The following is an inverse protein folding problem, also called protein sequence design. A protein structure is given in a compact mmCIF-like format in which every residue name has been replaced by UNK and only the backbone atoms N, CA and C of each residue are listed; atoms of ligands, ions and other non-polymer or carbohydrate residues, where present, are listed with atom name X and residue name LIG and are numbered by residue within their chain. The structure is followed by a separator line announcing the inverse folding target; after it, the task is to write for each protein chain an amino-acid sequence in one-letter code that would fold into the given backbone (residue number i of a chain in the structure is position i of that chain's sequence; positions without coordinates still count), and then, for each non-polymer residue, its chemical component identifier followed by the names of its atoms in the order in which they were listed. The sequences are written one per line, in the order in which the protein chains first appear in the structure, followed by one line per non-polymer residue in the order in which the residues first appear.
data_IF_350456032684
#
_entry.id   IF_350456032684
#
_cell.length_a   1.000
_cell.length_b   1.000
_cell.length_c   1.000
_cell.angle_alpha   90.00
_cell.angle_beta   90.00
_cell.angle_gamma   90.00
#
_symmetry.space_group_name_H-M   'P 1'
#
loop_
_entity.id
_entity.type
_entity.pdbx_description
1 polymer ?
#
# COMPACT_ATOMS: atom_id res chain seq x y z
N UNK A 1 -25.56 -5.98 20.67
CA UNK A 1 -25.03 -7.35 20.50
C UNK A 1 -23.69 -7.31 19.43
N UNK A 2 -22.53 -7.34 20.24
CA UNK A 2 -20.54 -6.81 19.58
C UNK A 2 -21.01 -8.23 18.72
N UNK A 3 -20.34 -7.69 17.38
CA UNK A 3 -19.33 -8.44 16.61
C UNK A 3 -17.92 -7.87 16.20
N UNK A 4 -16.91 -8.69 16.95
CA UNK A 4 -15.73 -8.16 16.96
C UNK A 4 -15.07 -9.14 15.92
N UNK A 5 -14.51 -8.61 14.68
CA UNK A 5 -13.51 -9.46 13.96
C UNK A 5 -12.21 -9.10 14.41
N UNK A 6 -11.88 -10.29 15.20
CA UNK A 6 -10.59 -10.55 15.27
C UNK A 6 -9.21 -10.95 14.09
N UNK A 7 -8.46 -10.43 14.35
CA UNK A 7 -7.24 -10.79 13.54
C UNK A 7 -6.30 -11.69 13.83
N UNK A 8 -6.91 -12.68 13.93
CA UNK A 8 -5.72 -14.24 14.15
C UNK A 8 -4.48 -14.15 13.43
N UNK A 9 -3.61 -13.73 14.77
CA UNK A 9 -2.39 -14.44 13.99
C UNK A 9 -1.66 -15.62 15.01
N UNK A 10 -1.58 -16.60 14.27
CA UNK A 10 -1.42 -17.75 15.15
C UNK A 10 0.32 -17.73 15.02
N UNK A 11 0.94 -17.78 15.96
CA UNK A 11 2.03 -18.58 16.42
C UNK A 11 2.26 -19.63 17.84
N UNK A 12 2.62 -20.75 17.04
CA UNK A 12 3.01 -21.73 17.74
C UNK A 12 4.03 -22.27 18.50
N UNK A 13 4.09 -21.97 19.57
CA UNK A 13 5.67 -22.29 20.31
C UNK A 13 5.66 -23.75 20.55
N UNK A 14 6.42 -24.43 20.32
CA UNK A 14 6.30 -25.93 21.14
C UNK A 14 7.45 -26.20 21.54
N UNK A 15 7.66 -26.66 23.22
CA UNK A 15 8.57 -26.53 24.01
C UNK A 15 9.83 -27.89 23.65
N UNK A 16 10.77 -28.20 23.75
CA UNK A 16 11.27 -29.01 23.53
C UNK A 16 11.89 -29.95 24.69
N UNK A 17 11.89 -31.44 24.30
CA UNK A 17 12.45 -32.80 25.34
C UNK A 17 13.41 -33.33 24.41
N UNK A 18 14.41 -33.55 25.36
CA UNK A 18 15.80 -34.11 24.59
C UNK A 18 15.90 -35.86 24.37
N UNK A 19 16.30 -36.36 23.53
CA UNK A 19 16.39 -37.54 22.75
C UNK A 19 17.53 -37.61 21.56
N UNK A 20 18.62 -38.60 22.18
CA UNK A 20 20.00 -38.24 21.47
C UNK A 20 19.34 -39.88 20.38
N UNK A 21 20.32 -39.37 19.21
CA UNK A 21 21.66 -40.22 18.77
C UNK A 21 21.66 -40.26 17.15
N UNK A 22 22.93 -39.96 16.66
CA UNK A 22 23.03 -40.02 15.49
C UNK A 22 22.99 -40.94 14.29
N UNK A 23 22.62 -40.55 12.80
CA UNK A 23 23.66 -41.10 11.68
C UNK A 23 22.26 -40.41 11.10
N UNK A 24 22.57 -39.89 9.76
CA UNK A 24 22.55 -39.78 8.49
C UNK A 24 22.79 -38.45 7.74
N UNK A 25 23.79 -38.15 6.96
CA UNK A 25 23.84 -37.22 5.87
C UNK A 25 23.35 -37.44 4.55
N UNK A 26 22.16 -37.21 4.50
CA UNK A 26 21.75 -36.99 3.26
C UNK A 26 19.60 -37.17 3.73
N UNK A 27 19.51 -35.40 3.95
CA UNK A 27 18.42 -34.99 4.19
C UNK A 27 18.62 -33.46 3.82
N UNK A 28 19.01 -33.18 2.31
CA UNK A 28 18.90 -31.92 1.69
C UNK A 28 17.53 -32.15 2.00
N UNK A 29 16.27 -30.89 2.50
CA UNK A 29 15.09 -30.83 1.97
C UNK A 29 15.01 -30.16 1.02
N UNK A 30 14.49 -30.69 0.08
CA UNK A 30 14.26 -30.40 -1.61
C UNK A 30 14.29 -29.04 -1.79
N UNK A 31 15.28 -28.79 -3.08
CA UNK A 31 15.32 -27.33 -2.61
C UNK A 31 13.60 -26.31 -3.38
N UNK A 32 13.45 -25.78 -2.74
CA UNK A 32 12.19 -25.15 -3.19
C UNK A 32 11.74 -25.15 -4.41
N UNK A 33 11.10 -25.88 -5.33
CA UNK A 33 10.43 -25.90 -6.70
C UNK A 33 9.65 -25.10 -6.81
N UNK A 34 9.22 -23.48 -6.43
CA UNK A 34 8.56 -22.41 -7.14
C UNK A 34 9.28 -22.37 -8.32
N UNK A 35 8.72 -22.50 -9.55
CA UNK A 35 9.02 -22.12 -10.77
C UNK A 35 9.16 -20.43 -10.71
N UNK A 36 10.50 -19.97 -11.00
CA UNK A 36 10.68 -18.77 -10.83
C UNK A 36 12.28 -18.31 -11.90
N UNK A 37 11.82 -17.87 -13.09
CA UNK A 37 13.61 -17.13 -13.61
C UNK A 37 13.34 -15.81 -13.66
N UNK A 38 14.85 -14.67 -13.11
CA UNK A 38 14.67 -13.99 -13.13
C UNK A 38 15.04 -13.06 -14.13
N UNK A 39 15.39 -13.98 -15.45
CA UNK A 39 15.42 -13.70 -16.67
C UNK A 39 14.35 -12.97 -17.52
N UNK A 40 12.93 -13.56 -16.92
CA UNK A 40 11.59 -13.61 -17.79
C UNK A 40 11.52 -11.61 -17.74
N UNK A 41 10.91 -11.11 -18.55
CA UNK A 41 10.66 -9.63 -18.24
C UNK A 41 9.35 -9.34 -17.54
N UNK A 42 9.25 -8.48 -16.76
CA UNK A 42 7.92 -8.51 -15.94
C UNK A 42 6.67 -8.10 -16.73
N UNK A 43 6.34 -8.02 -17.73
CA UNK A 43 5.48 -8.05 -18.73
C UNK A 43 4.79 -9.72 -19.00
N UNK A 44 5.87 -10.61 -19.35
CA UNK A 44 5.75 -11.58 -19.41
C UNK A 44 5.02 -12.57 -18.23
N UNK A 45 5.55 -11.89 -16.54
CA UNK A 45 4.83 -12.28 -15.29
C UNK A 45 3.34 -12.26 -15.51
N UNK A 46 2.94 -11.64 -16.02
CA UNK A 46 1.63 -11.16 -15.82
C UNK A 46 0.64 -12.81 -16.25
N UNK A 47 0.12 -13.45 -15.21
CA UNK A 47 -0.73 -14.81 -15.21
C UNK A 47 -2.12 -14.65 -14.59
N UNK A 48 -2.32 -15.51 -13.69
CA UNK A 48 -3.32 -16.06 -13.38
C UNK A 48 -3.32 -15.44 -11.59
N UNK A 49 -4.36 -14.95 -11.05
CA UNK A 49 -4.32 -15.00 -9.80
C UNK A 49 -4.03 -16.76 -8.45
N UNK A 50 -3.55 -16.49 -8.01
CA UNK A 50 -3.17 -17.66 -6.70
C UNK A 50 -4.86 -18.03 -6.55
N UNK A 51 -5.17 -19.12 -6.02
CA UNK A 51 -6.19 -19.62 -5.41
C UNK A 51 -6.70 -18.94 -4.26
N UNK A 52 -5.20 -18.49 -3.43
CA UNK A 52 -5.47 -17.98 -1.88
C UNK A 52 -5.80 -16.82 -1.90
N UNK A 53 -4.93 -16.04 -3.06
CA UNK A 53 -5.41 -14.64 -3.53
C UNK A 53 -7.00 -14.37 -3.61
N UNK A 54 -7.54 -14.82 -4.61
CA UNK A 54 -9.14 -15.40 -4.94
C UNK A 54 -9.93 -15.49 -3.73
N UNK A 55 -8.97 -16.18 -2.53
CA UNK A 55 -9.99 -16.56 -1.31
C UNK A 55 -9.85 -15.43 -0.46
N UNK A 56 -8.71 -14.46 -0.29
CA UNK A 56 -8.88 -13.44 0.33
C UNK A 56 -9.86 -12.06 -0.08
N UNK A 57 -9.69 -12.57 -1.35
CA UNK A 57 -10.44 -11.33 -1.61
C UNK A 57 -12.06 -11.37 -1.58
N UNK A 58 -12.23 -13.00 -1.49
CA UNK A 58 -13.66 -13.62 -1.26
C UNK A 58 -13.92 -13.16 -0.11
N UNK A 59 -13.26 -13.64 1.37
CA UNK A 59 -12.80 -12.94 2.51
C UNK A 59 -12.78 -12.28 2.89
N UNK A 60 -12.85 -10.65 1.95
CA UNK A 60 -13.37 -9.31 2.60
C UNK A 60 -14.45 -8.63 2.24
N UNK A 61 -15.55 -10.17 1.91
CA UNK A 61 -17.03 -9.66 1.26
C UNK A 61 -16.90 -9.33 -0.16
N UNK A 62 -15.89 -9.50 -0.80
CA UNK A 62 -16.03 -9.13 -1.99
C UNK A 62 -16.90 -10.08 -3.26
N UNK A 63 -17.71 -9.64 -3.83
CA UNK A 63 -18.65 -9.88 -4.95
C UNK A 63 -18.02 -10.05 -6.11
N UNK A 64 -18.19 -10.65 -7.44
CA UNK A 64 -17.94 -11.26 -8.41
C UNK A 64 -16.42 -11.29 -8.45
N UNK A 65 -15.94 -12.82 -7.32
CA UNK A 65 -14.40 -12.33 -7.36
C UNK A 65 -13.93 -13.41 -9.03
N UNK A 66 -13.21 -13.38 -9.56
CA UNK A 66 -12.47 -14.38 -10.64
C UNK A 66 -11.26 -13.70 -11.27
N UNK A 67 -10.17 -14.20 -12.38
CA UNK A 67 -9.53 -13.73 -12.47
C UNK A 67 -9.74 -12.75 -13.76
N UNK A 68 -8.95 -11.92 -14.22
CA UNK A 68 -9.88 -10.86 -15.11
C UNK A 68 -8.27 -10.79 -16.45
N UNK A 69 -8.68 -10.99 -17.46
CA UNK A 69 -8.33 -11.05 -18.66
C UNK A 69 -7.98 -9.34 -19.45
N UNK A 70 -6.40 -9.08 -19.50
CA UNK A 70 -6.15 -8.11 -19.83
C UNK A 70 -6.87 -7.86 -21.44
N UNK A 71 -7.68 -6.62 -21.63
CA UNK A 71 -7.87 -6.38 -22.90
C UNK A 71 -6.64 -5.88 -23.43
N UNK A 72 -6.04 -4.96 -25.14
CA UNK A 72 -5.29 -4.36 -25.38
C UNK A 72 -5.67 -3.16 -24.65
N UNK A 73 -6.23 -2.45 -24.15
CA UNK A 73 -5.98 -1.07 -23.46
C UNK A 73 -5.28 -1.02 -22.16
N UNK A 74 -6.05 -2.19 -21.60
CA UNK A 74 -5.30 -2.51 -20.24
C UNK A 74 -4.03 -2.95 -20.33
N UNK A 75 -3.42 -3.62 -21.20
CA UNK A 75 -2.02 -3.97 -21.62
C UNK A 75 -1.44 -2.82 -21.75
N UNK A 76 -1.68 -1.39 -22.63
CA UNK A 76 -0.70 -0.43 -22.67
C UNK A 76 -0.84 0.20 -21.36
N UNK A 77 -1.81 -0.29 -20.62
CA UNK A 77 -1.91 1.04 -19.29
C UNK A 77 -0.85 0.13 -18.22
N UNK A 78 -0.44 -1.21 -18.71
CA UNK A 78 0.38 -1.83 -17.38
C UNK A 78 1.98 -1.54 -18.30
N UNK A 79 2.01 -1.58 -19.61
CA UNK A 79 3.17 -1.56 -19.77
C UNK A 79 3.73 -0.17 -19.54
N UNK A 80 3.07 0.72 -19.72
CA UNK A 80 3.77 2.44 -19.56
C UNK A 80 2.98 2.25 -18.00
N UNK A 81 2.92 1.66 -17.07
CA UNK A 81 2.84 1.64 -15.77
C UNK A 81 4.48 1.25 -15.21
N UNK A 82 4.49 -0.50 -15.81
CA UNK A 82 5.68 -0.37 -15.71
C UNK A 82 7.01 -0.35 -16.04
N UNK A 83 6.84 0.98 -17.33
CA UNK A 83 8.34 1.73 -17.66
C UNK A 83 7.98 2.39 -17.21
N UNK A 84 7.06 3.14 -16.20
CA UNK A 84 6.96 4.04 -15.40
C UNK A 84 7.74 3.96 -14.19
N UNK A 85 7.68 3.17 -13.51
CA UNK A 85 8.60 2.78 -12.11
C UNK A 85 9.79 3.17 -12.33
N UNK A 86 10.50 3.65 -10.80
CA UNK A 86 11.81 3.56 -10.91
C UNK A 86 12.56 2.46 -10.97
N UNK A 87 13.91 3.23 -11.63
CA UNK A 87 15.15 1.75 -12.20
C UNK A 87 15.34 0.86 -11.12
N UNK A 88 15.63 1.68 -9.73
CA UNK A 88 15.62 0.56 -8.85
C UNK A 88 14.50 -0.19 -8.24
N UNK A 89 13.16 0.39 -8.14
CA UNK A 89 11.95 -0.79 -7.98
C UNK A 89 11.95 -1.65 -9.76
N UNK A 90 12.12 -1.28 -10.69
CA UNK A 90 12.00 -2.49 -11.65
C UNK A 90 13.06 -3.22 -11.00
N UNK A 91 14.46 -3.14 -11.07
CA UNK A 91 15.49 -4.20 -10.77
C UNK A 91 15.12 -5.08 -9.93
N UNK A 92 14.47 -4.76 -8.96
CA UNK A 92 14.04 -5.53 -7.54
C UNK A 92 12.91 -6.10 -7.84
N UNK A 93 12.00 -5.55 -8.78
CA UNK A 93 10.91 -6.44 -9.34
C UNK A 93 11.26 -7.27 -10.11
N UNK A 94 12.40 -7.36 -10.75
CA UNK A 94 12.87 -8.06 -11.71
C UNK A 94 13.41 -9.56 -11.08
N UNK A 95 13.97 -9.50 -10.00
CA UNK A 95 14.13 -10.29 -8.94
C UNK A 95 13.54 -11.27 -8.22
N UNK A 96 13.05 -10.63 -7.97
CA UNK A 96 11.76 -10.76 -6.73
C UNK A 96 10.28 -10.88 -6.88
N UNK A 97 9.96 -10.60 -7.62
CA UNK A 97 8.52 -10.40 -8.42
C UNK A 97 7.93 -11.44 -9.11
N UNK A 98 7.68 -12.64 -8.32
CA UNK A 98 7.29 -13.62 -9.99
C UNK A 98 6.09 -14.19 -10.15
N UNK A 99 4.92 -12.85 -9.78
CA UNK A 99 4.00 -13.17 -10.55
C UNK A 99 3.30 -11.32 -10.63
N UNK A 100 2.48 -11.12 -11.61
CA UNK A 100 1.59 -10.07 -11.60
C UNK A 100 -0.21 -10.61 -11.90
N UNK A 101 -0.60 -10.26 -11.54
CA UNK A 101 -2.32 -10.43 -11.65
C UNK A 101 -3.47 -9.45 -11.73
N UNK A 102 -4.45 -10.51 -11.93
CA UNK A 102 -5.40 -9.13 -12.42
C UNK A 102 -6.83 -9.93 -11.71
N UNK A 103 -7.47 -9.05 -11.09
CA UNK A 103 -8.63 -9.31 -10.49
C UNK A 103 -10.05 -8.72 -10.39
N UNK A 104 -11.19 -9.69 -10.99
CA UNK A 104 -12.23 -8.96 -10.99
C UNK A 104 -12.83 -8.88 -9.21
N UNK A 105 -13.45 -8.05 -9.21
CA UNK A 105 -14.22 -7.74 -7.66
C UNK A 105 -14.78 -6.65 -7.66
N UNK A 106 -16.23 -6.04 -6.64
CA UNK A 106 -17.04 -5.29 -6.98
C UNK A 106 -16.05 -3.81 -5.85
N UNK A 107 -16.65 -2.76 -6.75
CA UNK A 107 -16.10 -1.53 -5.85
C UNK A 107 -16.29 -1.84 -4.45
N UNK A 108 -15.13 -1.21 -3.42
CA UNK A 108 -14.74 -1.00 -2.41
C UNK A 108 -14.10 -2.15 -1.69
N UNK A 109 -13.81 -3.42 -2.68
CA UNK A 109 -12.97 -4.54 -1.86
C UNK A 109 -11.62 -3.80 -2.37
N UNK A 110 -10.75 -4.30 -1.46
CA UNK A 110 -9.26 -4.55 -1.55
C UNK A 110 -8.64 -4.33 -2.97
N UNK A 111 -7.87 -2.87 -2.92
CA UNK A 111 -7.19 -2.31 -4.61
C UNK A 111 -6.17 -3.45 -5.14
N UNK A 112 -5.50 -3.95 -4.14
CA UNK A 112 -4.49 -4.80 -4.41
C UNK A 112 -4.06 -5.53 -3.42
N UNK A 113 -3.57 -6.93 -3.68
CA UNK A 113 -2.60 -7.32 -2.33
C UNK A 113 -0.99 -7.79 -3.28
N UNK A 114 -0.61 -8.17 -2.86
CA UNK A 114 1.26 -8.05 -2.59
C UNK A 114 1.51 -8.89 -1.32
N UNK A 115 1.84 -10.42 -1.86
CA UNK A 115 1.46 -11.17 -0.81
C UNK A 115 2.99 -11.98 -0.93
N UNK A 116 3.96 -12.24 0.00
CA UNK A 116 5.49 -12.97 -0.24
C UNK A 116 5.00 -14.93 -0.11
N UNK A 117 5.59 -15.23 -1.40
CA UNK A 117 5.41 -16.18 -1.25
C UNK A 117 6.41 -17.16 -0.88
N UNK A 118 6.40 -18.31 -0.20
CA UNK A 118 7.05 -19.53 0.41
C UNK A 118 8.46 -18.67 0.97
N UNK A 119 8.90 -19.04 2.15
CA UNK A 119 9.74 -18.09 2.69
C UNK A 119 11.12 -19.26 3.01
N UNK A 120 10.64 -20.02 2.71
CA UNK A 120 11.74 -21.40 2.51
C UNK A 120 12.95 -21.57 1.26
N UNK A 121 12.31 -20.85 0.38
CA UNK A 121 12.84 -20.58 -0.88
C UNK A 121 14.23 -19.77 -1.06
N UNK A 122 14.67 -19.52 -0.25
CA UNK A 122 15.88 -19.08 -0.12
C UNK A 122 15.78 -17.05 0.13
N UNK A 123 15.43 -17.00 -1.09
CA UNK A 123 15.33 -15.06 -1.73
C UNK A 123 13.54 -15.39 -1.78
N UNK A 124 13.23 -14.35 -0.95
CA UNK A 124 11.85 -13.93 -1.01
C UNK A 124 11.35 -13.21 -1.86
N UNK A 125 10.58 -14.30 -2.69
CA UNK A 125 9.41 -13.93 -3.68
C UNK A 125 7.89 -13.25 -3.56
N UNK A 126 7.97 -12.81 -4.30
CA UNK A 126 6.42 -12.03 -4.68
C UNK A 126 5.44 -11.99 -5.54
N UNK A 127 4.22 -12.60 -4.98
CA UNK A 127 2.67 -11.93 -5.74
C UNK A 127 2.38 -10.95 -5.81
N UNK A 128 2.11 -10.01 -6.86
CA UNK A 128 1.72 -8.57 -6.71
C UNK A 128 0.22 -8.80 -7.56
N UNK A 129 -1.36 -8.69 -6.82
CA UNK A 129 -2.64 -8.69 -7.56
C UNK A 129 -3.08 -7.36 -7.47
N UNK A 130 -3.82 -7.04 -8.68
CA UNK A 130 -4.42 -5.65 -8.69
C UNK A 130 -6.22 -6.13 -8.99
N UNK A 131 -7.28 -5.07 -8.62
CA UNK A 131 -8.48 -5.19 -8.88
C UNK A 131 -8.22 -4.59 -10.17
N UNK A 132 -9.14 -5.26 -11.47
CA UNK A 132 -9.41 -5.18 -12.59
C UNK A 132 -9.90 -3.47 -13.03
N UNK A 133 -11.32 -3.49 -11.53
CA UNK A 133 -12.02 -1.75 -12.05
C UNK A 133 -10.81 -0.90 -11.86
N UNK A 134 -9.80 -0.82 -11.39
CA UNK A 134 -8.50 0.27 -11.31
C UNK A 134 -8.19 0.76 -12.54
N UNK A 135 -8.21 -0.16 -13.67
CA UNK A 135 -8.52 0.29 -15.25
C UNK A 135 -9.31 1.43 -15.74
N UNK A 136 -9.89 1.60 -15.47
CA UNK A 136 -11.43 2.50 -15.25
C UNK A 136 -11.31 3.40 -14.73
N UNK A 137 -10.74 4.16 -13.56
CA UNK A 137 -10.57 4.99 -12.81
C UNK A 137 -9.59 5.87 -13.16
N UNK A 138 -9.62 7.33 -12.93
CA UNK A 138 -8.71 8.29 -12.79
C UNK A 138 -8.19 8.14 -11.23
N UNK A 139 -6.81 9.05 -10.85
CA UNK A 139 -6.66 8.97 -9.69
C UNK A 139 -7.15 10.01 -8.82
N UNK A 140 -7.83 10.59 -9.47
CA UNK A 140 -8.75 11.36 -8.30
C UNK A 140 -9.86 10.56 -7.65
N UNK A 141 -10.83 10.47 -8.69
CA UNK A 141 -11.29 9.51 -8.69
C UNK A 141 -11.28 8.23 -6.96
N UNK A 142 -10.09 7.46 -7.25
CA UNK A 142 -9.10 6.39 -7.12
C UNK A 142 -8.81 6.97 -5.22
N UNK A 143 -8.30 7.85 -5.09
CA UNK A 143 -8.10 8.26 -3.85
C UNK A 143 -8.89 9.27 -3.22
N UNK A 144 -10.35 9.64 -3.58
CA UNK A 144 -11.21 10.43 -3.00
C UNK A 144 -11.83 9.19 -2.77
N UNK A 145 -12.54 7.73 -3.58
CA UNK A 145 -13.33 6.52 -2.99
C UNK A 145 -12.80 6.08 -1.67
N UNK A 146 -11.73 6.10 -2.14
CA UNK A 146 -10.77 5.35 -0.96
C UNK A 146 -10.44 5.94 0.43
N UNK A 147 -10.51 7.66 0.43
CA UNK A 147 -10.65 8.54 1.36
C UNK A 147 -11.91 8.05 2.16
N UNK A 148 -13.08 8.47 1.30
CA UNK A 148 -14.71 8.04 1.50
C UNK A 148 -14.76 7.18 2.55
N UNK A 149 -14.13 6.25 2.49
CA UNK A 149 -14.12 4.61 3.82
C UNK A 149 -13.97 5.57 4.79
N UNK A 150 -13.08 6.82 5.07
CA UNK A 150 -13.22 6.78 6.51
C UNK A 150 -13.97 7.35 7.48
N UNK A 151 -15.26 8.12 6.43
CA UNK A 151 -16.37 8.84 6.81
C UNK A 151 -17.70 8.53 6.59
N UNK A 152 -18.90 8.90 7.62
CA UNK A 152 -20.15 8.49 7.36
C UNK A 152 -20.82 9.62 7.42
N UNK A 153 -21.88 9.47 6.38
CA UNK A 153 -22.86 10.62 5.97
C UNK A 153 -23.49 11.35 7.55
N UNK A 154 -23.33 12.31 7.53
CA UNK A 154 -24.05 12.93 8.34
C UNK A 154 -24.91 14.48 8.33
N UNK A 155 -25.56 14.47 7.18
CA UNK A 155 -26.74 15.36 6.13
C UNK A 155 -25.64 17.15 6.03
N UNK A 156 -24.60 17.28 6.48
CA UNK A 156 -24.17 18.20 6.69
C UNK A 156 -23.89 18.88 5.20
N UNK A 157 -23.52 17.83 4.21
CA UNK A 157 -23.36 18.57 2.69
C UNK A 157 -22.46 18.47 2.07
N UNK A 158 -21.42 18.00 3.26
CA UNK A 158 -19.35 17.93 3.08
C UNK A 158 -19.24 17.55 2.25
N UNK A 159 -18.76 17.51 1.57
CA UNK A 159 -17.71 16.51 0.43
C UNK A 159 -16.29 16.78 1.01
N UNK A 160 -15.42 15.61 0.48
CA UNK A 160 -14.19 15.35 0.39
C UNK A 160 -13.70 15.16 -0.90
N UNK A 161 -12.68 15.84 -1.46
CA UNK A 161 -12.40 15.30 -2.71
C UNK A 161 -10.43 15.41 -2.66
N UNK A 162 -9.64 14.13 -3.29
CA UNK A 162 -8.34 14.24 -3.63
C UNK A 162 -8.21 14.93 -5.08
N UNK A 163 -7.84 16.01 -5.41
CA UNK A 163 -7.41 16.45 -6.62
C UNK A 163 -6.17 15.97 -7.24
N UNK A 164 -6.36 15.03 -8.35
CA UNK A 164 -4.61 14.37 -8.68
C UNK A 164 -4.65 14.61 -10.28
N UNK A 165 -5.96 15.12 -10.73
CA UNK A 165 -6.37 15.09 -12.55
C UNK A 165 -6.46 13.93 -13.25
N UNK A 166 -6.50 13.50 -14.52
CA UNK A 166 -7.23 13.05 -15.02
C UNK A 166 -5.69 11.21 -15.21
N UNK A 167 -4.98 11.35 -14.75
CA UNK A 167 -3.83 10.51 -14.48
C UNK A 167 -4.90 9.19 -14.37
N UNK A 168 -4.10 8.04 -15.19
CA UNK A 168 -4.90 7.09 -14.75
C UNK A 168 -4.46 6.24 -13.10
N UNK A 169 -5.39 5.59 -12.62
CA UNK A 169 -4.98 5.05 -10.98
C UNK A 169 -3.78 3.98 -11.16
N UNK A 170 -3.65 2.86 -12.38
CA UNK A 170 -2.63 1.94 -12.24
C UNK A 170 -1.43 1.99 -12.59
N UNK A 171 -0.38 3.26 -12.97
CA UNK A 171 0.58 4.07 -12.51
C UNK A 171 0.45 4.04 -11.34
N UNK A 172 -0.04 4.60 -9.99
CA UNK A 172 0.44 4.95 -9.24
C UNK A 172 0.45 3.66 -8.15
N UNK A 173 -0.58 2.87 -8.54
CA UNK A 173 -1.17 1.43 -7.63
C UNK A 173 0.20 0.75 -7.75
N UNK A 174 0.60 0.63 -9.02
CA UNK A 174 1.39 -0.21 -9.07
C UNK A 174 2.91 -0.02 -8.58
N UNK A 175 2.95 1.40 -8.26
CA UNK A 175 4.30 2.32 -7.88
C UNK A 175 4.22 1.51 -6.11
N UNK A 176 3.05 2.02 -5.85
CA UNK A 176 2.66 1.61 -4.35
C UNK A 176 2.80 0.09 -3.55
N UNK A 177 2.48 -0.52 -4.72
CA UNK A 177 2.28 -2.13 -4.42
C UNK A 177 4.13 -2.78 -4.63
N UNK A 178 4.55 -1.85 -5.71
CA UNK A 178 6.24 -2.52 -5.78
C UNK A 178 7.25 -1.31 -4.78
N UNK A 179 6.58 -0.60 -4.10
CA UNK A 179 7.34 -0.34 -3.14
C UNK A 179 6.89 -0.89 -1.90
N UNK A 180 6.17 -1.75 -1.27
CA UNK A 180 6.07 -2.35 -0.72
C UNK A 180 7.17 -3.83 -0.72
N UNK A 181 7.37 -4.25 -2.02
CA UNK A 181 8.35 -5.30 -2.31
C UNK A 181 9.74 -4.63 -2.45
N UNK A 182 10.04 -3.81 -2.51
CA UNK A 182 11.02 -2.75 -2.51
C UNK A 182 11.18 -2.52 -1.09
N UNK A 183 10.04 -2.26 0.17
CA UNK A 183 10.60 -2.22 1.66
C UNK A 183 11.02 -3.44 1.88
N UNK A 184 9.88 -4.75 1.97
CA UNK A 184 10.23 -5.93 2.28
C UNK A 184 11.65 -6.37 1.81
N UNK A 185 12.06 -5.72 0.75
CA UNK A 185 13.44 -6.50 0.13
C UNK A 185 14.91 -5.94 0.88
N UNK A 186 14.64 -4.56 0.79
CA UNK A 186 15.59 -3.25 1.41
C UNK A 186 15.77 -3.47 3.13
N UNK A 187 14.51 -3.38 3.61
CA UNK A 187 13.76 -3.12 5.04
C UNK A 187 13.99 -1.85 5.43
N UNK A 188 13.71 -0.78 4.83
CA UNK A 188 13.29 0.51 4.78
C UNK A 188 12.66 1.21 5.98
N UNK A 189 11.32 0.60 6.07
CA UNK A 189 10.44 1.47 6.94
C UNK A 189 10.56 0.28 8.39
N UNK A 190 11.76 -0.29 8.60
CA UNK A 190 12.12 -1.01 9.99
C UNK A 190 13.27 -0.21 10.44
N UNK A 191 13.70 0.56 9.22
CA UNK A 191 15.62 1.16 9.77
C UNK A 191 14.71 2.92 10.63
N UNK A 192 15.62 2.45 11.34
CA UNK A 192 15.63 3.50 12.75
C UNK A 192 15.62 5.12 12.04
N UNK A 193 16.48 5.02 11.52
CA UNK A 193 16.68 5.79 10.45
C UNK A 193 15.14 6.82 9.73
N UNK A 194 14.47 5.77 9.13
CA UNK A 194 13.27 6.28 8.73
C UNK A 194 12.02 6.16 9.81
N UNK A 195 12.31 5.53 11.07
CA UNK A 195 10.92 5.96 11.90
C UNK A 195 10.83 7.06 12.60
N UNK A 196 12.62 7.25 13.30
CA UNK A 196 12.87 8.62 13.65
C UNK A 196 11.55 10.04 13.84
N UNK A 197 11.20 9.95 15.12
CA UNK A 197 10.25 11.03 15.29
C UNK A 197 8.27 10.88 14.45
N UNK A 198 8.36 9.69 13.79
CA UNK A 198 6.84 9.44 13.39
C UNK A 198 6.69 8.29 13.66
N UNK A 199 7.31 7.18 13.97
CA UNK A 199 7.06 6.06 15.06
C UNK A 199 7.68 5.74 16.20
N UNK A 200 6.57 4.90 16.74
CA UNK A 200 7.26 4.26 18.26
C UNK A 200 8.33 3.79 18.06
N UNK A 201 9.44 3.69 19.00
CA UNK A 201 10.45 2.81 18.71
C UNK A 201 10.19 1.23 19.07
N UNK A 202 10.69 0.17 18.17
CA UNK A 202 10.53 -1.01 17.97
C UNK A 202 9.85 -1.43 16.78
N UNK A 203 9.18 -2.63 16.51
CA UNK A 203 8.09 -3.19 15.77
C UNK A 203 7.12 -2.63 15.92
N UNK A 204 5.82 -2.53 14.25
CA UNK A 204 5.11 -2.48 14.34
C UNK A 204 4.58 -1.13 13.91
N UNK A 205 2.89 -0.58 14.27
CA UNK A 205 2.51 0.48 13.87
C UNK A 205 1.91 1.76 14.97
N UNK A 206 2.60 1.74 16.19
CA UNK A 206 2.38 2.88 16.91
C UNK A 206 3.05 3.71 16.64
N UNK A 207 1.89 5.11 16.81
CA UNK A 207 2.47 6.48 16.57
C UNK A 207 3.74 6.90 17.66
N UNK A 208 4.83 7.56 16.80
CA UNK A 208 5.23 8.41 18.31
C UNK A 208 4.44 9.32 18.94
N UNK A 209 5.28 9.74 20.17
CA UNK A 209 4.14 10.61 21.78
C UNK A 209 3.26 11.75 20.81
N UNK A 210 4.45 12.68 20.13
CA UNK A 210 4.17 14.14 19.44
C UNK A 210 2.93 13.54 18.74
N UNK A 211 2.71 12.42 17.99
CA UNK A 211 1.58 12.05 16.95
C UNK A 211 0.70 11.17 17.82
N UNK A 212 0.14 11.31 18.81
CA UNK A 212 -0.85 10.05 19.08
C UNK A 212 -2.13 10.43 19.39
N UNK A 213 -1.69 11.90 20.31
CA UNK A 213 -3.03 13.17 20.07
C UNK A 213 -3.51 13.64 19.02
N UNK A 214 -2.55 13.62 18.02
CA UNK A 214 -3.42 14.09 16.73
C UNK A 214 -4.94 13.15 15.83
N UNK A 215 -5.33 13.65 15.60
CA UNK A 215 -7.03 13.14 15.16
C UNK A 215 -6.56 12.29 13.98
N UNK A 216 -5.46 12.13 13.24
CA UNK A 216 -5.10 11.39 12.52
C UNK A 216 -4.90 9.98 13.28
N UNK A 217 -4.10 10.07 14.29
CA UNK A 217 -3.92 8.92 15.28
C UNK A 217 -5.30 7.96 15.12
N UNK A 218 -6.14 8.37 15.45
CA UNK A 218 -7.53 7.23 15.64
C UNK A 218 -8.71 7.52 14.59
N UNK A 219 -8.17 7.35 13.11
CA UNK A 219 -9.22 7.25 12.03
C UNK A 219 -9.48 5.89 12.00
N UNK A 220 -10.51 5.39 11.45
CA UNK A 220 -10.82 3.99 11.28
C UNK A 220 -9.91 2.87 10.76
N UNK A 221 -9.18 3.39 9.72
CA UNK A 221 -8.15 2.67 9.36
C UNK A 221 -6.92 2.19 10.34
N UNK A 222 -7.09 2.81 11.35
CA UNK A 222 -6.08 2.79 12.70
C UNK A 222 -6.71 1.98 13.76
N UNK A 223 -7.94 1.49 13.44
CA UNK A 223 -8.58 0.70 14.71
C UNK A 223 -9.88 2.12 15.47
N UNK A 224 -9.70 3.03 14.85
CA UNK A 224 -11.07 4.09 15.31
C UNK A 224 -12.48 4.11 14.77
N UNK A 225 -13.40 5.00 14.94
CA UNK A 225 -14.57 4.80 14.29
C UNK A 225 -14.39 5.64 13.25
N UNK A 226 -15.60 5.29 12.15
CA UNK A 226 -15.99 6.26 10.74
C UNK A 226 -16.16 7.47 11.71
N UNK A 227 -15.66 8.98 10.95
CA UNK A 227 -16.32 9.96 11.66
C UNK A 227 -17.47 10.88 10.92
N UNK A 228 -18.36 11.66 11.05
CA UNK A 228 -19.16 12.33 10.45
C UNK A 228 -18.46 13.23 9.36
N UNK A 229 -19.03 13.05 8.29
CA UNK A 229 -18.38 13.84 7.31
C UNK A 229 -17.71 15.64 7.65
N UNK A 230 -18.71 16.07 7.61
CA UNK A 230 -18.63 17.48 8.51
C UNK A 230 -17.41 17.61 9.52
N UNK A 231 -16.88 17.14 10.04
CA UNK A 231 -15.11 16.92 10.93
C UNK A 231 -14.19 16.98 9.41
N UNK A 232 -14.61 16.55 8.78
CA UNK A 232 -13.47 16.40 7.68
C UNK A 232 -12.04 17.97 7.20
N UNK A 233 -13.16 18.65 7.71
CA UNK A 233 -11.92 19.98 7.34
C UNK A 233 -10.82 20.21 8.43
N UNK A 234 -11.20 19.99 9.89
CA UNK A 234 -10.72 19.73 10.84
C UNK A 234 -9.62 18.55 11.08
N UNK A 235 -9.63 17.49 10.92
CA UNK A 235 -9.37 16.28 10.40
C UNK A 235 -8.07 16.43 9.34
N UNK A 236 -8.27 17.14 7.94
CA UNK A 236 -7.25 17.81 7.37
C UNK A 236 -6.15 19.04 8.11
N UNK A 237 -7.02 19.64 8.45
CA UNK A 237 -6.60 20.74 9.35
C UNK A 237 -5.42 20.03 10.83
N UNK A 238 -5.68 18.96 10.68
CA UNK A 238 -4.87 18.14 12.01
C UNK A 238 -3.63 17.50 11.19
N UNK A 239 -4.05 16.80 10.37
CA UNK A 239 -3.60 15.96 9.50
C UNK A 239 -2.32 16.73 8.44
N UNK A 240 -2.56 18.32 8.51
CA UNK A 240 -1.54 19.13 7.63
C UNK A 240 0.41 19.32 8.98
N UNK A 241 -0.84 19.75 9.75
CA UNK A 241 0.37 18.92 11.56
C UNK A 241 1.81 17.77 11.47
N UNK A 242 1.26 17.32 10.57
CA UNK A 242 1.40 15.56 10.31
C UNK A 242 2.57 15.19 9.24
N UNK A 243 3.87 14.23 9.31
CA UNK A 243 4.50 14.16 8.71
C UNK A 243 3.93 13.31 7.21
N UNK A 244 2.78 13.25 7.09
CA UNK A 244 2.16 12.37 6.49
C UNK A 244 1.33 12.64 5.30
N UNK A 245 1.52 11.89 3.86
CA UNK A 245 1.27 13.00 2.44
C UNK A 245 -0.08 12.48 2.37
N UNK A 246 -1.01 11.43 3.09
CA UNK A 246 -2.24 11.11 2.94
C UNK A 246 -2.58 10.15 4.59
N UNK A 247 -3.98 10.32 4.68
CA UNK A 247 -4.12 9.76 5.70
C UNK A 247 -4.32 8.35 6.23
N UNK A 248 -4.08 7.78 4.72
CA UNK A 248 -4.12 6.24 4.67
C UNK A 248 -1.77 5.72 4.97
N UNK A 249 -0.72 7.06 4.75
CA UNK A 249 0.31 6.56 4.72
C UNK A 249 0.50 6.65 6.48
N UNK A 250 -0.73 7.51 7.27
CA UNK A 250 -0.73 7.04 8.45
C UNK A 250 -0.63 5.50 9.32
N UNK A 251 -1.15 4.80 8.68
CA UNK A 251 -1.88 3.95 8.84
C UNK A 251 -0.55 2.75 9.86
N UNK A 252 0.51 2.45 8.82
CA UNK A 252 1.74 1.68 9.05
C UNK A 252 3.00 1.81 8.12
N UNK A 253 4.41 2.09 9.15
CA UNK A 253 5.65 2.34 7.84
C UNK A 253 5.77 2.44 6.78
N UNK A 254 5.32 1.15 6.27
CA UNK A 254 5.36 0.51 5.15
C UNK A 254 4.19 1.16 4.01
N UNK A 255 3.55 1.59 4.63
CA UNK A 255 1.98 2.38 3.75
C UNK A 255 2.69 4.06 3.54
N UNK A 256 3.23 4.25 4.65
CA UNK A 256 4.36 5.56 4.63
C UNK A 256 5.17 5.66 3.60
N UNK A 257 5.50 4.84 3.75
CA UNK A 257 6.87 4.47 2.58
C UNK A 257 6.38 4.35 1.27
N UNK A 258 5.61 3.74 1.05
CA UNK A 258 4.98 3.59 -0.30
C UNK A 258 4.58 4.60 -0.94
N UNK A 259 3.61 5.10 -0.08
CA UNK A 259 2.81 6.44 -0.14
C UNK A 259 3.52 7.81 -0.56
N UNK A 260 4.97 7.73 0.46
CA UNK A 260 5.85 8.71 0.59
C UNK A 260 6.48 8.79 -1.44
N UNK A 261 7.09 7.61 -1.66
CA UNK A 261 7.66 7.28 -2.57
C UNK A 261 6.38 7.65 -3.83
N UNK A 262 5.29 7.10 -4.22
CA UNK A 262 4.43 6.97 -4.76
C UNK A 262 4.30 8.68 -5.06
N UNK A 263 3.71 9.10 -4.06
CA UNK A 263 3.79 10.84 -4.29
C UNK A 263 4.22 11.42 -4.88
N UNK A 264 5.84 11.44 -4.28
CA UNK A 264 6.97 12.10 -5.06
C UNK A 264 7.36 11.67 -6.98
N UNK A 265 7.03 10.78 -7.02
CA UNK A 265 7.10 10.30 -8.03
C UNK A 265 5.45 11.08 -9.29
N UNK A 266 4.58 10.96 -8.35
CA UNK A 266 3.62 11.38 -9.07
C UNK A 266 4.02 13.19 -9.32
N UNK A 267 4.67 13.89 -8.62
CA UNK A 267 5.13 15.32 -8.63
C UNK A 267 6.31 15.51 -9.84
N UNK A 268 7.32 14.62 -9.47
CA UNK A 268 8.65 14.56 -10.20
C UNK A 268 8.57 13.88 -11.99
N UNK A 269 7.48 13.10 -12.23
CA UNK A 269 7.50 12.21 -13.23
C UNK A 269 6.15 12.98 -14.32
N UNK A 270 4.98 13.08 -13.32
CA UNK A 270 3.49 13.11 -14.27
C UNK A 270 3.07 15.08 -13.92
N UNK A 271 3.80 15.28 -12.74
CA UNK A 271 3.74 16.76 -12.48
C UNK A 271 2.44 17.00 -11.86
N UNK A 272 2.02 15.54 -11.03
CA UNK A 272 0.85 16.27 -10.71
C UNK A 272 1.03 16.36 -9.00
N UNK A 273 0.67 17.15 -8.62
CA UNK A 273 0.65 17.74 -7.14
C UNK A 273 -1.07 17.64 -6.62
N UNK A 274 -1.31 16.53 -5.76
CA UNK A 274 -2.22 16.12 -5.68
C UNK A 274 -2.74 17.04 -3.97
N UNK A 275 -4.18 17.78 -4.17
CA UNK A 275 -4.57 18.64 -3.55
C UNK A 275 -5.60 17.98 -2.92
N UNK A 276 -6.23 18.03 -1.09
CA UNK A 276 -6.81 17.22 -0.54
C UNK A 276 -7.87 18.77 -0.10
N UNK A 277 -9.01 18.56 -0.85
CA UNK A 277 -10.30 19.53 -0.81
C UNK A 277 -11.59 19.06 -0.06
N UNK A 278 -11.49 20.19 1.21
CA UNK A 278 -13.34 19.86 1.15
C UNK A 278 -13.90 21.29 1.18
N UNK A 279 -15.30 20.73 1.34
CA UNK A 279 -16.73 21.53 0.49
C UNK A 279 -18.00 21.53 1.42
N UNK A 280 -18.37 22.75 1.54
CA UNK A 280 -19.28 22.63 2.30
C UNK A 280 -21.09 22.54 1.45
N UNK A 281 -21.85 22.10 1.69
CA UNK A 281 -23.01 21.51 0.71
C UNK A 281 -23.27 22.88 -0.20
N UNK A 282 -22.75 24.37 -0.14
CA UNK A 282 -22.67 25.34 -1.59
C UNK A 282 -21.30 25.04 -2.33
N UNK A 283 -20.50 24.50 -1.84
CA UNK A 283 -19.31 23.58 -3.02
C UNK A 283 -18.52 24.84 -2.01
N UNK A 284 -18.25 25.59 -1.61
CA UNK A 284 -17.48 26.65 -0.87
C UNK A 284 -16.50 25.69 -0.47
N UNK A 285 -15.10 26.18 -0.53
CA UNK A 285 -14.17 25.86 0.18
C UNK A 285 -13.91 25.91 1.35
N UNK A 286 -14.08 24.74 2.53
CA UNK A 286 -13.99 25.04 3.78
C UNK A 286 -12.57 24.69 4.25
N UNK A 287 -11.87 23.77 3.09
CA UNK A 287 -10.35 23.18 3.79
C UNK A 287 -9.73 23.10 2.36
N UNK A 288 -8.15 23.68 2.04
CA UNK A 288 -7.19 22.92 0.73
C UNK A 288 -5.99 22.74 1.63
N UNK A 289 -5.42 21.64 1.66
CA UNK A 289 -4.30 21.35 1.32
C UNK A 289 -3.36 20.47 0.68
N UNK A 290 -2.14 20.75 0.38
CA UNK A 290 -1.39 20.10 -0.85
C UNK A 290 -0.05 19.50 0.31
N UNK A 291 -0.18 18.28 0.13
CA UNK A 291 0.53 17.40 1.02
C UNK A 291 2.00 17.84 0.78
N UNK A 292 2.12 17.62 -0.32
CA UNK A 292 3.97 18.20 -0.93
C UNK A 292 4.35 19.32 -0.55
N UNK A 293 3.39 20.25 -0.26
CA UNK A 293 4.09 21.90 -0.04
C UNK A 293 4.29 22.00 1.86
N UNK A 294 4.23 21.07 3.02
CA UNK A 294 4.33 20.91 3.83
C UNK A 294 5.88 20.41 4.09
N UNK A 295 5.92 21.60 5.27
CA UNK A 295 7.48 21.34 5.63
C UNK A 295 8.02 19.77 5.92
N UNK A 296 6.92 19.04 7.06
CA UNK A 296 6.93 18.27 7.32
C UNK A 296 6.90 16.78 6.55
N UNK A 297 6.34 16.92 5.62
CA UNK A 297 6.39 15.92 4.38
C UNK A 297 7.32 16.20 3.96
N UNK A 298 7.75 17.14 3.13
CA UNK A 298 9.43 17.65 2.37
C UNK A 298 10.47 16.84 3.11
N UNK A 299 10.77 16.93 4.67
CA UNK A 299 11.80 16.53 5.17
C UNK A 299 11.51 15.12 5.39
N UNK A 300 10.32 14.37 5.19
CA UNK A 300 10.41 12.83 4.78
C UNK A 300 10.71 12.45 3.55
N UNK A 301 10.53 13.18 2.60
CA UNK A 301 10.99 12.55 1.33
C UNK A 301 12.05 13.12 1.37
N UNK A 302 13.08 14.21 1.45
CA UNK A 302 14.39 14.01 1.73
C UNK A 302 14.61 13.10 2.08
N UNK A 303 14.28 12.58 3.35
CA UNK A 303 15.08 11.30 4.00
C UNK A 303 14.86 9.77 3.59
N UNK A 304 13.63 9.42 2.83
CA UNK A 304 12.97 8.40 1.83
C UNK A 304 14.06 8.24 1.08
N UNK A 305 14.52 9.80 -0.28
CA UNK A 305 15.87 9.65 -1.44
C UNK A 305 16.85 9.15 -0.76
N UNK A 306 17.24 9.53 0.68
CA UNK A 306 18.57 8.81 1.44
C UNK A 306 18.73 7.63 1.55
N UNK A 307 17.78 7.02 1.74
CA UNK A 307 17.65 5.58 2.48
C UNK A 307 17.29 4.91 0.79
N UNK A 308 16.67 5.21 0.04
CA UNK A 308 16.93 4.35 -1.40
C UNK A 308 18.54 4.35 -1.52
N UNK A 309 18.95 5.74 -2.00
CA UNK A 309 20.22 5.66 -2.52
C UNK A 309 21.38 5.10 -1.73
N UNK A 310 21.13 4.74 -0.68
CA UNK A 310 22.01 3.77 0.52
C UNK A 310 21.64 2.45 0.93
N UNK A 311 20.44 2.27 -0.11
CA UNK A 311 19.87 0.64 -0.25
C UNK A 311 20.64 0.14 -1.48
N UNK A 312 21.05 0.55 -2.29
CA UNK A 312 21.00 0.28 -4.00
C UNK A 312 22.48 -0.34 -3.81
#
# INVERSE_FOLDING_TARGET
MHNRVFAVVITAAFVLAPGASALSRADREPPCAIPFDPAMPLRARVGEPSRDVLAAYRGSGATGVGPHNLSDAEWKQVDAAIAALPRQHRDILQRHLRRISFVEASDGAGNALTSQVDADCGEALFDLTLRAGLFRESLSRFLTDKEAGLFEADGSGTTVRIEAGELPAVPYILLHESSHIVDRVLGLSTRNAFREGVWARGEGRALAPGLVNNATGSIAWRGGAKRPIGDAAALYAGMRQTPFVSLYASVAPGEELAELIAWQQLEARWHVRPAIVVRDLEGKILHRYVPLDAPAVRARLKRVTVLLASGS
#
